data_IF_211396065666
#
_entry.id   IF_211396065666
#
_cell.length_a   1.000
_cell.length_b   1.000
_cell.length_c   1.000
_cell.angle_alpha   90.00
_cell.angle_beta   90.00
_cell.angle_gamma   90.00
#
_symmetry.space_group_name_H-M   'P 1'
#
loop_
_entity.id
_entity.type
_entity.pdbx_description
1 polymer ?
#
# COMPACT_ATOMS: atom_id res chain seq x y z
N UNK A 1 -26.08 12.04 2.42
CA UNK A 1 -24.65 12.46 2.05
C UNK A 1 -23.79 11.76 2.90
N UNK A 2 -22.25 11.35 2.76
CA UNK A 2 -21.79 10.46 4.18
C UNK A 2 -21.37 11.65 4.07
N UNK A 3 -21.13 11.65 5.59
CA UNK A 3 -19.68 13.40 5.47
C UNK A 3 -18.40 12.96 5.31
N UNK A 4 -17.86 12.71 4.23
CA UNK A 4 -16.36 12.50 4.18
C UNK A 4 -15.48 13.27 4.86
N UNK A 5 -15.61 14.46 4.89
CA UNK A 5 -15.23 16.14 5.08
C UNK A 5 -14.99 15.34 7.28
N UNK A 6 -15.71 15.63 7.71
CA UNK A 6 -15.65 15.23 8.69
C UNK A 6 -14.52 14.01 8.85
N UNK A 7 -15.22 12.68 8.84
CA UNK A 7 -14.49 11.34 8.86
C UNK A 7 -13.41 11.38 8.48
N UNK A 8 -12.79 11.85 7.36
CA UNK A 8 -11.17 12.46 6.69
C UNK A 8 -10.25 13.10 8.18
N UNK A 9 -10.81 14.66 8.70
CA UNK A 9 -10.77 14.61 9.79
C UNK A 9 -10.11 14.35 11.18
N UNK A 10 -11.22 13.68 11.31
CA UNK A 10 -11.43 12.33 12.62
C UNK A 10 -10.16 11.60 12.11
N UNK A 11 -10.16 10.94 11.46
CA UNK A 11 -8.97 9.73 11.06
C UNK A 11 -7.41 10.73 10.99
N UNK A 12 -7.32 11.62 10.33
CA UNK A 12 -6.20 12.43 10.58
C UNK A 12 -5.69 12.82 11.74
N UNK A 13 -7.14 13.49 12.58
CA UNK A 13 -6.74 13.90 13.83
C UNK A 13 -5.87 12.56 14.98
N UNK A 14 -6.17 11.42 14.88
CA UNK A 14 -6.14 10.80 15.36
C UNK A 14 -4.62 9.56 14.85
N UNK A 15 -4.15 10.31 14.10
CA UNK A 15 -2.77 9.82 13.55
C UNK A 15 -1.97 10.59 13.68
N UNK A 16 -0.52 9.98 14.55
CA UNK A 16 0.68 10.72 14.96
C UNK A 16 1.30 11.43 13.76
N UNK A 17 1.94 12.43 14.25
CA UNK A 17 2.74 13.16 13.36
C UNK A 17 4.02 12.44 12.01
N UNK A 18 3.91 12.10 10.72
CA UNK A 18 4.85 11.63 9.99
C UNK A 18 3.77 9.81 9.67
N UNK A 19 3.01 10.02 10.29
CA UNK A 19 1.95 8.67 9.44
C UNK A 19 1.13 9.10 8.45
N UNK A 20 1.46 8.26 7.20
CA UNK A 20 0.85 8.70 5.98
C UNK A 20 -0.64 7.57 6.27
N UNK A 21 -1.55 8.61 5.46
CA UNK A 21 -3.31 8.01 5.40
C UNK A 21 -3.28 8.05 3.67
N UNK A 22 -3.47 6.18 3.45
CA UNK A 22 -4.00 6.10 1.90
C UNK A 22 -5.11 6.19 1.95
N UNK A 23 -5.94 6.97 1.49
CA UNK A 23 -7.61 7.27 1.87
C UNK A 23 -8.24 5.76 0.49
N UNK A 24 -8.69 4.99 1.11
CA UNK A 24 -9.24 4.04 0.20
C UNK A 24 -10.61 3.81 -0.26
N UNK A 25 -10.49 4.37 -1.68
CA UNK A 25 -11.60 5.00 -2.34
C UNK A 25 -12.28 3.87 -3.44
N UNK A 26 -11.96 2.47 -3.29
CA UNK A 26 -12.80 1.41 -3.86
C UNK A 26 -13.85 1.35 -3.73
N UNK A 27 -14.51 0.89 -5.03
CA UNK A 27 -16.38 1.00 -4.98
C UNK A 27 -16.81 2.31 -4.23
N UNK A 28 -16.46 3.44 -4.81
CA UNK A 28 -17.02 4.78 -4.26
C UNK A 28 -16.79 6.21 -5.07
N UNK A 29 -17.94 6.87 -5.67
CA UNK A 29 -17.72 7.48 -6.36
C UNK A 29 -17.15 8.90 -6.21
N UNK A 30 -16.62 9.32 -7.56
CA UNK A 30 -15.84 10.70 -7.77
C UNK A 30 -15.94 11.50 -6.54
N UNK A 31 -17.10 12.24 -6.57
CA UNK A 31 -17.97 13.11 -6.02
C UNK A 31 -17.34 13.13 -4.39
N UNK A 32 -17.01 11.70 -3.75
CA UNK A 32 -16.61 11.33 -2.05
C UNK A 32 -14.47 11.99 -2.52
N UNK A 33 -13.96 10.99 -3.17
CA UNK A 33 -12.81 11.71 -3.68
C UNK A 33 -12.32 13.09 -3.57
N UNK A 34 -12.99 13.95 -4.33
CA UNK A 34 -13.28 15.16 -4.77
C UNK A 34 -13.65 16.15 -3.57
N UNK A 35 -14.31 15.65 -2.33
CA UNK A 35 -14.36 16.18 -1.20
C UNK A 35 -13.31 16.09 -0.45
N UNK A 36 -12.91 14.77 -0.73
CA UNK A 36 -11.63 14.58 0.46
C UNK A 36 -10.15 14.92 -0.15
N UNK A 37 -10.76 15.04 -1.28
CA UNK A 37 -9.10 15.75 -2.05
C UNK A 37 -9.32 17.58 -1.53
N UNK A 38 -10.48 18.20 -1.70
CA UNK A 38 -10.73 19.55 -1.64
C UNK A 38 -10.17 19.57 0.18
N UNK A 39 -10.01 18.54 0.95
CA UNK A 39 -9.99 18.44 2.48
C UNK A 39 -8.54 18.46 2.44
N UNK A 40 -7.61 18.31 1.60
CA UNK A 40 -6.15 18.42 1.43
C UNK A 40 -5.94 16.66 1.24
N UNK A 41 -6.60 15.51 1.04
CA UNK A 41 -5.78 13.90 1.04
C UNK A 41 -5.48 14.34 -0.46
N UNK A 42 -4.29 13.50 -0.57
CA UNK A 42 -4.02 13.36 -2.08
C UNK A 42 -3.20 12.27 -2.28
N UNK A 43 -3.51 11.18 -1.55
CA UNK A 43 -2.91 9.78 -1.60
C UNK A 43 -4.08 8.89 -1.41
N UNK A 44 -4.04 8.29 -2.65
CA UNK A 44 -5.75 7.45 -2.48
C UNK A 44 -5.44 5.80 -2.70
N UNK A 45 -6.10 5.11 -2.50
CA UNK A 45 -5.74 3.71 -2.66
C UNK A 45 -6.90 2.77 -3.18
N UNK A 46 -6.47 2.15 -4.64
CA UNK A 46 -7.32 1.11 -5.60
C UNK A 46 -6.66 -0.27 -5.56
N UNK A 47 -8.15 -0.85 -5.99
CA UNK A 47 -7.49 -2.49 -5.92
C UNK A 47 -8.18 -2.98 -6.98
N UNK A 48 -8.88 -2.48 -8.42
CA UNK A 48 -9.08 -2.55 -9.69
C UNK A 48 -8.71 -1.81 -10.76
N UNK A 49 -7.70 -2.31 -11.23
CA UNK A 49 -7.20 -1.26 -12.80
C UNK A 49 -8.30 -0.69 -13.32
N UNK A 50 -9.31 -1.10 -13.94
CA UNK A 50 -10.26 -0.61 -14.56
C UNK A 50 -10.87 0.61 -13.58
N UNK A 51 -11.53 0.64 -12.61
CA UNK A 51 -11.57 1.25 -11.51
C UNK A 51 -11.20 3.17 -11.32
N UNK A 52 -9.36 2.39 -11.32
CA UNK A 52 -8.30 3.34 -11.37
C UNK A 52 -8.07 4.16 -12.47
N UNK A 53 -8.05 3.30 -13.57
CA UNK A 53 -7.65 4.06 -15.08
C UNK A 53 -8.59 4.77 -15.33
N UNK A 54 -10.64 4.83 -14.76
CA UNK A 54 -11.24 5.44 -14.64
C UNK A 54 -11.77 6.96 -14.18
N UNK A 55 -10.53 6.94 -12.78
CA UNK A 55 -10.75 7.67 -11.74
C UNK A 55 -9.23 8.43 -12.15
N UNK A 56 -8.73 8.70 -13.06
CA UNK A 56 -7.34 8.77 -13.04
C UNK A 56 -7.62 10.00 -14.36
N UNK A 57 -8.96 9.56 -15.12
CA UNK A 57 -8.80 10.47 -16.63
C UNK A 57 -9.35 11.71 -16.10
N UNK A 58 -10.41 11.11 -14.93
CA UNK A 58 -11.46 12.22 -14.33
C UNK A 58 -10.82 13.03 -13.11
N UNK A 59 -10.42 12.80 -12.49
CA UNK A 59 -9.69 13.36 -10.91
C UNK A 59 -8.73 13.94 -11.28
N UNK A 60 -7.83 14.88 -10.22
CA UNK A 60 -6.68 15.79 -10.37
C UNK A 60 -5.45 15.53 -10.69
N UNK A 61 -5.06 15.71 -11.27
CA UNK A 61 -3.49 15.04 -11.88
C UNK A 61 -2.37 15.24 -10.65
N UNK A 62 -2.60 15.46 -9.74
CA UNK A 62 -1.65 15.57 -8.74
C UNK A 62 -1.66 15.06 -7.82
N UNK A 63 -2.87 13.37 -7.22
CA UNK A 63 -3.45 12.87 -6.89
C UNK A 63 -2.18 11.31 -7.04
N UNK A 64 -2.00 11.35 -5.69
CA UNK A 64 -0.74 10.35 -5.56
C UNK A 64 -1.87 8.66 -5.55
N UNK A 65 -1.71 7.93 -6.58
CA UNK A 65 -2.38 6.46 -6.43
C UNK A 65 -1.61 5.42 -6.31
N UNK A 66 -2.21 4.84 -4.98
CA UNK A 66 -1.35 3.62 -4.96
C UNK A 66 -2.42 2.02 -5.06
N UNK A 67 -1.88 1.43 -5.73
CA UNK A 67 -2.31 -0.18 -5.98
C UNK A 67 -2.05 -0.82 -4.89
N UNK A 68 -3.24 -1.00 -4.19
CA UNK A 68 -3.32 -1.86 -3.07
C UNK A 68 -3.79 -3.69 -3.07
N UNK A 69 -4.53 -4.20 -4.42
CA UNK A 69 -4.76 -5.06 -4.47
C UNK A 69 -3.89 -6.02 -5.28
N UNK A 70 -4.48 -7.17 -5.53
CA UNK A 70 -3.47 -8.24 -6.43
C UNK A 70 -3.44 -7.74 -7.66
N UNK A 71 -2.16 -7.96 -8.23
CA UNK A 71 -2.04 -7.11 -9.58
C UNK A 71 -1.53 -8.06 -10.20
N UNK A 72 -2.21 -8.50 -11.39
CA UNK A 72 -1.85 -9.00 -12.23
C UNK A 72 -1.09 -8.96 -13.47
N UNK A 73 0.35 -9.60 -13.81
CA UNK A 73 1.13 -8.66 -14.60
C UNK A 73 0.81 -8.50 -16.35
N UNK A 74 -0.23 -8.76 -16.96
CA UNK A 74 -1.03 -8.21 -18.10
C UNK A 74 -1.52 -7.24 -17.95
N UNK A 75 -1.89 -6.83 -16.24
CA UNK A 75 -2.61 -5.16 -16.35
C UNK A 75 -1.50 -4.40 -15.80
N UNK A 76 -0.44 -4.37 -15.43
CA UNK A 76 0.67 -3.74 -15.36
C UNK A 76 0.58 -2.04 -15.73
N UNK A 77 0.93 -2.62 -17.40
CA UNK A 77 0.84 -1.67 -18.67
C UNK A 77 0.04 -0.30 -18.53
N UNK A 78 -1.07 -1.02 -17.83
CA UNK A 78 -2.75 0.42 -17.76
C UNK A 78 -2.56 1.48 -16.37
N UNK A 79 -1.80 0.78 -15.20
CA UNK A 79 -1.37 1.84 -14.28
C UNK A 79 0.31 2.23 -14.71
N UNK A 80 1.20 1.60 -15.03
CA UNK A 80 2.51 1.81 -15.08
C UNK A 80 2.92 3.58 -15.22
N UNK A 81 1.91 3.96 -16.52
CA UNK A 81 2.16 6.17 -16.51
C UNK A 81 1.57 6.73 -15.72
N UNK A 82 1.03 5.76 -14.46
CA UNK A 82 1.02 7.33 -13.61
C UNK A 82 0.59 6.72 -12.01
N UNK A 83 0.79 5.75 -12.10
CA UNK A 83 0.77 4.87 -10.44
C UNK A 83 1.74 5.42 -9.55
N UNK A 84 1.63 6.09 -8.78
CA UNK A 84 2.75 6.03 -7.48
C UNK A 84 3.27 5.32 -6.71
N UNK A 85 2.87 4.33 -6.71
CA UNK A 85 2.95 3.30 -5.81
C UNK A 85 2.17 2.12 -5.53
N UNK A 86 3.26 0.87 -6.26
CA UNK A 86 2.17 -0.24 -6.21
C UNK A 86 2.60 -1.15 -4.56
N UNK A 87 1.88 -1.02 -3.48
CA UNK A 87 1.76 -2.03 -2.81
C UNK A 87 1.43 -3.12 -2.50
N UNK A 88 0.83 -4.05 -3.38
CA UNK A 88 0.87 -5.61 -3.15
C UNK A 88 1.69 -6.42 -4.25
N UNK A 89 2.39 -6.10 -4.33
CA UNK A 89 3.94 -6.79 -4.99
C UNK A 89 3.90 -8.37 -4.60
N UNK A 90 3.94 -9.16 -4.90
CA UNK A 90 3.55 -10.89 -4.33
C UNK A 90 4.67 -11.41 -4.65
N UNK A 91 5.60 -10.97 -5.89
CA UNK A 91 6.48 -12.36 -6.43
C UNK A 91 7.41 -11.35 -7.29
N UNK A 92 8.58 -11.64 -7.58
CA UNK A 92 9.73 -11.24 -8.56
C UNK A 92 9.39 -11.03 -9.79
N UNK A 93 8.57 -11.80 -9.90
CA UNK A 93 7.53 -11.87 -11.82
C UNK A 93 7.12 -10.83 -12.06
N UNK A 94 6.02 -10.58 -10.63
CA UNK A 94 5.41 -8.83 -10.73
C UNK A 94 6.49 -7.67 -10.55
N UNK A 95 7.09 -7.83 -10.37
CA UNK A 95 8.45 -6.82 -10.03
C UNK A 95 9.24 -6.60 -11.41
N UNK A 96 9.20 -7.77 -11.80
CA UNK A 96 10.05 -7.31 -13.09
C UNK A 96 9.10 -7.18 -14.11
N UNK A 97 8.14 -7.02 -14.08
CA UNK A 97 6.83 -6.74 -15.13
C UNK A 97 6.67 -5.32 -14.30
N UNK A 98 6.54 -4.85 -13.69
CA UNK A 98 6.61 -3.45 -13.15
C UNK A 98 7.78 -2.57 -13.46
N UNK A 99 8.84 -2.80 -13.48
CA UNK A 99 10.20 -2.75 -13.95
C UNK A 99 10.18 -2.14 -15.54
N UNK A 100 9.72 -3.40 -16.25
CA UNK A 100 9.68 -3.12 -17.71
C UNK A 100 8.57 -2.28 -17.95
N UNK A 101 7.88 -2.28 -17.57
CA UNK A 101 6.40 -1.24 -18.09
C UNK A 101 6.97 0.14 -17.80
N UNK A 102 7.30 0.77 -16.53
CA UNK A 102 7.70 1.59 -16.14
C UNK A 102 8.92 2.17 -16.85
N UNK A 103 9.66 1.49 -17.39
CA UNK A 103 10.98 1.92 -18.21
C UNK A 103 10.60 2.51 -19.65
N UNK A 104 9.31 1.81 -19.94
CA UNK A 104 8.67 2.41 -21.37
C UNK A 104 8.40 3.91 -21.10
N UNK A 105 8.09 4.20 -19.65
CA UNK A 105 7.18 6.05 -20.06
C UNK A 105 8.83 6.45 -18.99
N UNK A 106 9.64 6.20 -19.17
CA UNK A 106 11.12 7.16 -18.22
C UNK A 106 10.90 7.11 -16.72
N UNK A 107 10.18 6.28 -16.25
CA UNK A 107 9.71 6.53 -14.58
C UNK A 107 10.40 5.12 -13.46
N UNK A 108 10.72 5.48 -12.30
CA UNK A 108 10.74 4.67 -11.56
C UNK A 108 9.75 4.38 -10.73
N UNK A 109 8.84 3.46 -10.36
CA UNK A 109 8.13 3.01 -9.58
C UNK A 109 8.12 2.62 -8.33
N UNK A 110 7.75 3.33 -7.20
CA UNK A 110 7.93 2.47 -5.63
C UNK A 110 7.05 1.15 -5.59
N UNK A 111 7.58 0.65 -5.09
CA UNK A 111 6.97 -1.22 -4.71
C UNK A 111 6.92 -1.07 -3.14
N UNK A 112 5.76 -2.06 -2.51
CA UNK A 112 6.25 -2.24 -1.18
C UNK A 112 6.25 -3.77 -1.92
N UNK A 113 7.29 -4.96 -0.92
CA UNK A 113 6.38 -6.59 -0.39
C UNK A 113 5.67 -6.54 0.04
N UNK A 114 4.38 -7.67 -0.20
CA UNK A 114 3.43 -8.09 0.44
C UNK A 114 3.40 -8.92 0.63
N UNK A 115 3.71 -8.79 2.56
CA UNK A 115 3.87 -10.12 3.32
C UNK A 115 2.39 -11.01 3.89
N UNK A 116 2.59 -12.16 3.46
CA UNK A 116 1.52 -12.74 4.09
C UNK A 116 2.00 -13.61 5.74
N UNK A 117 1.73 -12.78 6.54
CA UNK A 117 1.74 -13.23 8.04
C UNK A 117 0.85 -13.81 8.29
N UNK A 118 -0.58 -13.71 7.35
CA UNK A 118 -1.96 -13.72 8.76
C UNK A 118 -1.74 -15.55 8.28
N UNK A 119 -2.43 -16.36 9.29
CA UNK A 119 -3.27 -17.52 9.05
C UNK A 119 -4.03 -18.00 7.75
N UNK A 120 -4.16 -17.23 7.39
CA UNK A 120 -5.12 -17.56 5.97
C UNK A 120 -4.57 -18.02 4.48
N UNK A 121 -4.70 -19.14 4.52
CA UNK A 121 -4.25 -19.83 3.10
C UNK A 121 -4.44 -18.98 2.25
N UNK A 122 -5.15 -18.41 1.44
CA UNK A 122 -6.19 -17.51 0.41
C UNK A 122 -5.20 -16.45 0.01
N UNK A 123 -4.24 -15.79 1.07
CA UNK A 123 -3.65 -14.38 0.68
C UNK A 123 -2.33 -14.21 -0.02
N UNK A 124 -2.30 -13.65 -0.88
CA UNK A 124 -0.99 -13.45 -1.45
C UNK A 124 -0.22 -12.94 -0.77
N UNK A 125 1.05 -12.81 -1.38
CA UNK A 125 2.27 -12.13 -0.45
C UNK A 125 3.64 -13.45 -0.28
N UNK A 126 4.70 -12.60 0.15
CA UNK A 126 5.85 -13.39 0.32
C UNK A 126 5.67 -13.64 2.10
N UNK A 127 5.81 -14.63 2.13
CA UNK A 127 5.72 -15.39 3.56
C UNK A 127 7.25 -14.53 3.85
N UNK A 128 7.63 -14.60 5.51
CA UNK A 128 9.41 -13.88 5.87
C UNK A 128 10.58 -14.54 5.40
N UNK A 129 10.21 -15.45 4.82
CA UNK A 129 11.10 -16.55 4.24
C UNK A 129 11.38 -16.24 2.92
N UNK A 130 10.49 -16.04 2.15
CA UNK A 130 10.28 -16.10 0.36
C UNK A 130 10.87 -14.84 0.53
N UNK A 131 10.51 -13.59 1.93
CA UNK A 131 11.24 -12.40 0.97
C UNK A 131 12.20 -12.09 1.41
N UNK A 132 12.99 -12.65 2.43
CA UNK A 132 14.38 -12.71 2.78
C UNK A 132 14.85 -13.69 1.58
N UNK A 133 14.87 -14.80 1.04
CA UNK A 133 15.13 -15.49 -0.74
C UNK A 133 15.26 -14.45 -1.32
N UNK A 134 14.14 -13.99 -2.24
CA UNK A 134 14.13 -12.57 -2.86
C UNK A 134 15.11 -11.63 -2.72
N UNK A 135 15.38 -11.36 -1.76
CA UNK A 135 16.45 -9.92 -1.29
C UNK A 135 18.03 -10.42 -1.71
N UNK A 136 18.48 -12.32 -0.94
CA UNK A 136 19.57 -12.58 -0.91
C UNK A 136 20.01 -12.80 -2.13
N UNK A 137 18.75 -13.34 -2.90
CA UNK A 137 19.17 -13.84 -4.39
C UNK A 137 19.50 -12.79 -5.62
N UNK A 138 19.35 -11.02 -5.02
CA UNK A 138 19.62 -9.99 -5.63
C UNK A 138 19.45 -9.59 -6.81
N UNK A 139 18.45 -10.30 -7.75
CA UNK A 139 17.92 -9.89 -9.04
C UNK A 139 17.56 -8.82 -9.03
N UNK A 140 16.92 -8.22 -7.65
CA UNK A 140 15.74 -6.86 -7.63
C UNK A 140 16.54 -6.03 -7.88
N UNK A 141 18.23 -5.62 -7.68
CA UNK A 141 18.91 -4.68 -7.74
C UNK A 141 19.02 -4.34 -9.48
N UNK A 142 18.98 -5.32 -10.14
CA UNK A 142 19.38 -4.72 -11.83
C UNK A 142 18.08 -3.72 -12.26
N UNK A 143 16.98 -4.03 -11.44
CA UNK A 143 15.76 -3.53 -11.72
C UNK A 143 15.76 -1.77 -11.27
N UNK A 144 16.04 -1.23 -12.43
CA UNK A 144 16.34 0.51 -12.60
C UNK A 144 15.19 1.11 -12.32
N UNK A 145 14.37 0.88 -12.98
CA UNK A 145 12.75 1.03 -12.93
C UNK A 145 11.61 0.98 -11.71
N UNK A 146 12.08 0.31 -10.72
CA UNK A 146 11.40 0.00 -9.24
C UNK A 146 12.27 0.42 -8.52
N UNK A 147 11.85 0.59 -7.20
CA UNK A 147 12.11 1.54 -6.13
C UNK A 147 11.81 0.31 -4.82
N UNK A 148 12.30 -0.49 -4.55
CA UNK A 148 11.87 -1.02 -2.93
C UNK A 148 11.55 -0.24 -2.21
N UNK A 149 10.72 0.33 -1.46
CA UNK A 149 10.03 1.40 -0.45
C UNK A 149 9.87 0.94 0.98
N UNK A 150 9.75 -0.51 0.82
CA UNK A 150 9.58 -0.81 2.09
C UNK A 150 8.46 -1.92 1.84
N UNK A 151 7.68 -2.25 3.17
CA UNK A 151 6.98 -3.88 3.41
C UNK A 151 5.48 -3.24 3.38
N UNK A 152 4.50 -4.29 2.73
CA UNK A 152 2.80 -4.33 3.36
C UNK A 152 2.69 -5.34 3.47
N UNK A 153 1.44 -5.18 4.84
CA UNK A 153 0.66 -6.23 5.11
C UNK A 153 -0.55 -6.12 5.29
N UNK A 154 -1.38 -7.09 5.74
CA UNK A 154 -2.85 -7.27 6.74
C UNK A 154 -2.65 -8.43 7.37
N UNK A 155 -3.32 -7.69 8.42
CA UNK A 155 -3.36 -8.85 9.59
C UNK A 155 -4.74 -9.81 9.09
N UNK A 156 -4.78 -10.58 10.00
CA UNK A 156 -5.97 -11.79 10.12
C UNK A 156 -6.90 -11.04 10.94
N UNK A 157 -8.40 -11.05 10.06
CA UNK A 157 -9.43 -10.55 9.79
C UNK A 157 -10.58 -11.11 11.09
N UNK A 158 -9.74 -10.49 12.58
CA UNK A 158 -10.36 -11.13 13.53
C UNK A 158 -10.49 -10.46 14.95
N UNK A 159 -11.17 -10.83 15.45
CA UNK A 159 -11.35 -9.41 16.39
C UNK A 159 -10.02 -10.22 17.98
N UNK A 160 -9.29 -10.82 18.08
CA UNK A 160 -8.24 -11.02 18.56
C UNK A 160 -7.48 -9.64 18.78
N UNK A 161 -7.48 -8.84 19.06
CA UNK A 161 -6.31 -7.80 19.00
C UNK A 161 -5.05 -7.94 19.42
N UNK A 162 -5.00 -9.24 20.16
CA UNK A 162 -3.19 -9.44 20.73
C UNK A 162 -2.63 -10.06 19.19
N UNK A 163 -3.61 -10.91 18.43
CA UNK A 163 -3.03 -11.40 17.33
C UNK A 163 -2.67 -10.50 16.53
N UNK A 164 -3.50 -9.80 16.32
CA UNK A 164 -3.38 -8.84 15.26
C UNK A 164 -1.93 -7.80 15.56
N UNK A 165 -1.82 -7.81 16.73
CA UNK A 165 -0.68 -7.01 17.43
C UNK A 165 0.77 -7.92 17.04
N UNK A 166 0.85 -8.98 17.35
CA UNK A 166 1.97 -9.96 17.16
C UNK A 166 1.73 -10.18 16.01
N UNK A 167 0.99 -10.17 14.46
CA UNK A 167 0.94 -10.52 13.51
C UNK A 167 1.79 -9.30 12.80
N UNK A 168 1.53 -7.77 13.62
CA UNK A 168 1.81 -6.67 13.16
C UNK A 168 3.13 -6.42 13.55
N UNK A 169 3.81 -6.44 14.63
CA UNK A 169 5.01 -7.06 15.41
C UNK A 169 6.16 -7.64 14.60
N UNK A 170 5.66 -8.76 13.97
CA UNK A 170 6.34 -10.11 13.36
C UNK A 170 6.75 -8.74 11.85
N UNK A 171 5.73 -8.35 11.37
CA UNK A 171 5.88 -7.78 10.08
C UNK A 171 6.82 -6.42 10.01
N UNK A 172 6.99 -5.64 11.76
CA UNK A 172 7.77 -4.39 11.80
C UNK A 172 9.61 -5.18 12.10
N UNK A 173 9.31 -6.30 12.84
CA UNK A 173 11.16 -6.47 13.11
C UNK A 173 11.35 -7.07 11.84
N UNK A 174 10.87 -7.96 11.06
CA UNK A 174 11.33 -8.12 9.34
C UNK A 174 11.48 -7.05 9.18
N UNK A 175 10.98 -6.13 8.56
CA UNK A 175 11.10 -4.78 7.97
C UNK A 175 12.21 -4.22 9.08
N UNK A 176 12.53 -4.59 10.05
CA UNK A 176 14.31 -3.79 10.85
C UNK A 176 15.36 -4.71 10.32
N UNK A 177 14.96 -6.04 10.12
CA UNK A 177 15.83 -6.76 9.75
C UNK A 177 16.58 -6.68 8.42
N UNK A 178 15.54 -6.50 7.72
CA UNK A 178 15.94 -5.99 5.92
C UNK A 178 16.61 -4.64 5.98
N UNK A 179 15.75 -4.18 6.28
CA UNK A 179 16.44 -2.92 6.03
C UNK A 179 18.03 -2.78 6.79
N UNK A 180 18.50 -3.03 7.73
CA UNK A 180 19.50 -3.46 8.54
C UNK A 180 20.07 -3.97 7.54
N UNK A 181 20.04 -5.63 6.71
CA UNK A 181 20.79 -5.71 6.36
C UNK A 181 20.92 -5.82 4.88
N UNK A 182 19.71 -5.24 4.03
CA UNK A 182 19.81 -5.00 2.20
C UNK A 182 20.11 -3.02 2.26
N UNK A 183 19.39 -2.67 2.97
CA UNK A 183 18.95 -1.17 3.06
C UNK A 183 19.54 0.11 3.96
N UNK A 184 20.18 -0.42 4.29
CA UNK A 184 21.20 0.64 5.59
C UNK A 184 21.70 1.81 5.22
N UNK A 185 21.98 1.72 3.65
CA UNK A 185 22.38 3.32 3.09
C UNK A 185 21.66 3.66 2.03
N UNK A 186 19.92 3.07 2.11
CA UNK A 186 18.77 3.56 1.74
C UNK A 186 18.14 4.22 2.73
N UNK A 187 17.73 5.46 2.94
CA UNK A 187 16.59 5.96 3.28
C UNK A 187 15.24 6.11 3.15
N UNK A 188 15.03 6.04 1.98
CA UNK A 188 13.65 5.70 0.80
C UNK A 188 13.15 4.11 1.50
N UNK A 189 14.13 3.27 1.61
CA UNK A 189 13.89 2.19 1.97
C UNK A 189 12.74 2.37 3.69
N UNK A 190 11.65 2.80 3.81
CA UNK A 190 11.02 3.13 5.00
C UNK A 190 9.90 3.38 4.82
N UNK A 191 8.91 3.09 4.18
CA UNK A 191 7.70 2.37 3.96
C UNK A 191 7.13 1.27 4.97
N UNK A 192 6.42 1.29 5.90
CA UNK A 192 5.54 0.02 6.73
C UNK A 192 3.82 0.72 6.24
N UNK A 193 3.50 -0.26 5.46
CA UNK A 193 1.98 -0.36 5.60
C UNK A 193 1.42 -1.22 5.85
N UNK A 194 0.84 -1.04 7.32
CA UNK A 194 0.07 -2.07 7.80
C UNK A 194 -1.09 -1.35 8.66
N UNK A 195 -2.50 -1.66 8.60
CA UNK A 195 -3.51 -1.58 9.45
C UNK A 195 -4.27 -0.64 8.64
N UNK A 196 -5.57 -1.18 9.05
CA UNK A 196 -6.85 -0.61 8.34
C UNK A 196 -8.21 -0.50 9.30
N UNK A 197 -9.36 0.05 8.74
CA UNK A 197 -10.24 0.78 9.33
C UNK A 197 -10.46 0.45 10.64
N UNK A 198 -10.34 -0.65 11.12
CA UNK A 198 -10.55 -1.50 12.55
C UNK A 198 -9.30 -1.51 13.44
N UNK A 199 -8.16 -1.27 12.97
CA UNK A 199 -7.21 -2.14 13.47
C UNK A 199 -5.84 -0.91 13.79
N UNK A 200 -5.61 0.38 12.74
CA UNK A 200 -5.02 1.16 12.67
C UNK A 200 -4.05 1.97 13.31
N UNK A 201 -4.82 2.16 14.42
CA UNK A 201 -4.56 1.98 15.88
C UNK A 201 -3.59 1.14 16.56
N UNK A 202 -3.43 -0.21 16.37
CA UNK A 202 -2.79 -1.60 16.44
C UNK A 202 -1.56 -0.85 16.04
N UNK A 203 -2.03 -0.83 14.76
CA UNK A 203 -0.52 -0.60 13.47
C UNK A 203 0.52 0.68 13.75
N UNK A 204 -0.28 1.84 14.16
CA UNK A 204 0.77 2.72 14.72
C UNK A 204 1.51 2.58 16.20
N UNK A 205 1.10 1.92 17.18
CA UNK A 205 1.65 1.32 18.00
C UNK A 205 2.77 0.30 17.52
N UNK A 206 2.43 -0.56 16.64
CA UNK A 206 3.50 -1.24 15.77
C UNK A 206 4.22 -0.86 14.46
N UNK A 207 4.71 0.47 14.83
CA UNK A 207 5.87 1.34 14.04
C UNK A 207 5.09 1.45 12.43
N UNK A 208 3.64 1.44 12.50
CA UNK A 208 3.26 1.93 11.08
C UNK A 208 3.63 3.06 10.57
N UNK A 209 4.29 3.40 9.29
CA UNK A 209 4.32 4.42 8.53
C UNK A 209 3.42 4.90 7.34
N UNK A 210 2.39 3.90 7.37
CA UNK A 210 1.19 4.20 6.54
C UNK A 210 0.11 3.17 7.21
N UNK A 211 -1.07 4.24 6.86
CA UNK A 211 -1.77 3.28 6.79
C UNK A 211 -3.35 3.62 5.74
N UNK A 212 -3.96 2.49 5.71
CA UNK A 212 -5.24 2.19 4.45
C UNK A 212 -6.13 2.33 5.17
N UNK A 213 -7.24 3.55 4.96
CA UNK A 213 -8.57 3.38 6.06
C UNK A 213 -9.56 3.73 4.56
N UNK A 214 -10.51 3.30 4.72
CA UNK A 214 -11.16 3.35 3.51
C UNK A 214 -12.72 3.44 4.24
N UNK A 215 -13.35 2.64 4.79
CA UNK A 215 -15.17 2.28 5.34
C UNK A 215 -15.12 3.86 6.87
N UNK A 216 -14.42 3.83 7.25
CA UNK A 216 -14.30 4.90 8.18
C UNK A 216 -14.69 6.05 7.53
N UNK A 217 -13.70 6.70 6.10
CA UNK A 217 -13.71 7.91 5.53
C UNK A 217 -14.83 7.77 4.79
N UNK A 218 -15.58 6.62 4.29
CA UNK A 218 -16.09 6.76 2.68
C UNK A 218 -17.66 6.22 2.96
N UNK A 219 -17.34 5.40 4.19
CA UNK A 219 -18.74 4.07 4.52
C UNK A 219 -18.28 2.97 3.97
N UNK A 220 -19.96 2.63 4.17
CA UNK A 220 -20.05 1.15 3.17
C UNK A 220 -19.61 1.62 1.54
N UNK A 221 -19.19 0.36 1.35
CA UNK A 221 -18.92 0.34 -0.27
C UNK A 221 -20.16 0.65 -0.91
N UNK A 222 -20.42 1.04 -2.37
CA UNK A 222 -21.96 1.25 -3.42
C UNK A 222 -20.56 -0.14 -4.27
N UNK A 223 -21.76 -0.74 -4.62
CA UNK A 223 -21.40 -2.26 -5.39
C UNK A 223 -22.39 -1.60 -6.46
#
# INVERSE_FOLDING_TARGET
>A
MYDVANNLHEVLGNLPDGVKLVAISKFHPNEYLEVAYREGQRIFGESQVQELSRKVETLPKDIEWHFIGHLQTNKVKYIAPYISMVEAVDSLKLLKEINKQAAKYNRVINVLLELHIAEEETKYGFTPDACRELLEGGEWKELKNVHLSGLMMMASNVDDRNQIKKEMTLAADLFDELKAKYFADDPEFKERSWGMSHDYDIAVECRSTMVRVGTTIFGPRVY
#
